data_IF_510396202492
#
_entry.id   IF_510396202492
#
_cell.length_a   1.000
_cell.length_b   1.000
_cell.length_c   1.000
_cell.angle_alpha   90.00
_cell.angle_beta   90.00
_cell.angle_gamma   90.00
#
_symmetry.space_group_name_H-M   'P 1'
#
loop_
_entity.id
_entity.type
_entity.pdbx_description
1 polymer ?
#
# COMPACT_ATOMS: atom_id res chain seq x y z
N UNK A 1 -41.17 13.41 -3.24
CA UNK A 1 -40.31 12.66 -3.51
C UNK A 1 -38.86 13.17 -2.76
N UNK A 2 -38.45 13.27 -1.91
CA UNK A 2 -37.67 14.21 -1.42
C UNK A 2 -36.26 13.03 -0.90
N UNK A 3 -35.31 14.05 -1.69
CA UNK A 3 -33.49 13.71 -1.65
C UNK A 3 -33.55 13.26 0.52
N UNK A 4 -33.17 11.85 0.49
CA UNK A 4 -32.47 11.65 1.62
C UNK A 4 -31.21 12.66 1.29
N UNK A 5 -31.08 13.65 2.82
CA UNK A 5 -29.80 14.37 3.02
C UNK A 5 -28.92 13.14 3.57
N UNK A 6 -27.44 13.75 3.39
CA UNK A 6 -26.28 13.07 3.31
C UNK A 6 -25.49 13.03 4.74
N UNK A 7 -26.40 13.07 5.94
CA UNK A 7 -26.20 13.11 7.51
C UNK A 7 -26.27 11.97 8.06
N UNK A 8 -27.11 10.47 7.18
CA UNK A 8 -26.94 9.54 7.59
C UNK A 8 -25.98 8.64 7.60
N UNK A 9 -25.27 8.76 6.95
CA UNK A 9 -23.64 7.98 6.92
C UNK A 9 -22.49 8.01 7.56
N UNK A 10 -22.89 8.70 8.87
CA UNK A 10 -21.49 8.89 9.94
C UNK A 10 -22.02 7.64 10.64
N UNK A 11 -21.61 6.84 10.55
CA UNK A 11 -21.02 5.88 11.50
C UNK A 11 -19.89 5.94 12.45
N UNK A 12 -20.15 6.46 13.63
CA UNK A 12 -19.60 6.10 14.80
C UNK A 12 -17.70 5.65 14.63
N UNK A 13 -18.06 4.55 13.56
CA UNK A 13 -16.75 4.11 13.48
C UNK A 13 -15.82 4.36 12.39
N UNK A 14 -16.39 5.46 11.29
CA UNK A 14 -15.86 6.31 10.32
C UNK A 14 -15.06 7.68 11.19
N UNK A 15 -15.41 8.12 12.01
CA UNK A 15 -15.04 9.57 12.85
C UNK A 15 -13.67 8.70 13.82
N UNK A 16 -14.15 7.34 14.07
CA UNK A 16 -12.50 7.39 15.18
C UNK A 16 -11.81 6.54 14.04
N UNK A 17 -12.22 6.02 12.82
CA UNK A 17 -11.06 5.44 11.93
C UNK A 17 -10.58 6.81 11.17
N UNK A 18 -11.15 7.76 10.75
CA UNK A 18 -10.59 9.10 10.69
C UNK A 18 -9.50 9.84 11.45
N UNK A 19 -9.77 10.00 12.75
CA UNK A 19 -8.66 10.50 14.03
C UNK A 19 -7.43 9.42 13.74
N UNK A 20 -7.56 8.00 14.24
CA UNK A 20 -6.36 7.31 13.54
C UNK A 20 -5.96 7.40 12.67
N UNK A 21 -6.27 7.37 11.45
CA UNK A 21 -5.39 7.76 10.13
C UNK A 21 -4.89 9.04 10.35
N UNK A 22 -5.02 9.96 10.45
CA UNK A 22 -4.52 11.55 10.72
C UNK A 22 -3.40 11.45 11.83
N UNK A 23 -3.50 10.43 12.92
CA UNK A 23 -2.24 10.46 13.78
C UNK A 23 -1.15 9.43 12.92
N UNK A 24 -1.54 8.75 12.46
CA UNK A 24 -0.24 7.49 11.76
C UNK A 24 0.12 8.63 10.50
N UNK A 25 -0.75 9.65 9.77
CA UNK A 25 -0.26 10.10 8.62
C UNK A 25 0.68 12.09 9.67
N UNK A 26 0.42 12.39 10.72
CA UNK A 26 1.33 13.29 11.22
C UNK A 26 3.15 12.38 11.93
N UNK A 27 3.19 10.84 11.33
CA UNK A 27 4.54 10.13 11.89
C UNK A 27 4.95 10.29 10.31
N UNK A 28 6.45 9.99 10.94
CA UNK A 28 7.40 9.76 9.58
C UNK A 28 7.58 8.40 8.95
N UNK A 29 6.35 8.33 7.40
CA UNK A 29 6.04 7.00 6.92
C UNK A 29 6.62 5.69 7.41
N UNK A 30 6.62 4.61 7.48
CA UNK A 30 7.03 3.47 7.80
C UNK A 30 7.62 3.26 6.38
N UNK A 31 8.61 2.33 6.84
CA UNK A 31 9.84 2.10 5.87
C UNK A 31 9.04 0.75 5.63
N UNK A 32 8.24 -0.20 4.67
CA UNK A 32 7.62 -1.82 4.66
C UNK A 32 7.54 -2.22 3.50
N UNK A 33 8.21 -3.39 3.42
CA UNK A 33 8.47 -4.05 2.57
C UNK A 33 7.53 -5.09 2.13
N UNK A 34 6.87 -4.87 1.32
CA UNK A 34 5.48 -5.10 0.78
C UNK A 34 5.91 -6.40 -0.36
N UNK A 35 5.94 -7.70 0.92
CA UNK A 35 5.51 -9.08 -0.01
C UNK A 35 4.74 -9.48 -0.85
N UNK A 36 5.01 -9.75 -2.28
CA UNK A 36 4.40 -10.28 -3.55
C UNK A 36 2.96 -9.42 -3.99
N UNK A 37 3.09 -8.28 -4.25
CA UNK A 37 1.95 -7.24 -4.39
C UNK A 37 0.99 -7.93 -6.16
N UNK A 38 1.35 -8.78 -6.08
CA UNK A 38 0.71 -9.22 -7.76
C UNK A 38 -0.52 -9.69 -8.17
N UNK A 39 -1.21 -8.30 -7.57
CA UNK A 39 -2.65 -8.23 -7.56
C UNK A 39 -3.00 -6.67 -8.14
N UNK A 40 -3.47 -6.39 -8.39
CA UNK A 40 -4.14 -4.96 -8.58
C UNK A 40 -4.82 -4.40 -7.47
N UNK A 41 -5.32 -4.60 -6.72
CA UNK A 41 -5.82 -4.46 -5.35
C UNK A 41 -4.85 -4.81 -4.53
N UNK A 42 -3.85 -5.32 -4.45
CA UNK A 42 -2.53 -5.56 -3.27
C UNK A 42 -1.92 -4.61 -3.96
N UNK A 43 -0.85 -4.01 -4.93
CA UNK A 43 -0.49 -2.92 -5.61
C UNK A 43 -1.10 -1.95 -5.62
N UNK A 44 -2.68 -1.64 -5.85
CA UNK A 44 -2.84 -0.32 -5.65
C UNK A 44 -3.18 0.12 -3.55
N UNK A 45 -3.56 -1.22 -3.08
CA UNK A 45 -3.42 -0.82 -1.59
C UNK A 45 -1.95 0.06 -1.13
N UNK A 46 -1.13 -0.92 -1.88
CA UNK A 46 0.15 -0.64 -0.91
C UNK A 46 0.59 1.48 -1.62
N UNK A 47 0.14 1.53 -2.54
CA UNK A 47 0.16 2.39 -3.55
C UNK A 47 -0.44 4.03 -2.62
N UNK A 48 -1.55 3.42 -2.70
CA UNK A 48 -2.67 4.58 -1.91
C UNK A 48 -1.97 4.24 -0.62
N UNK A 49 -1.26 3.47 0.07
CA UNK A 49 -1.11 4.02 1.94
C UNK A 49 0.41 4.71 1.79
N UNK A 50 1.13 4.80 0.55
CA UNK A 50 2.65 5.63 0.24
C UNK A 50 1.95 7.35 0.23
N UNK A 51 0.73 7.35 -0.90
CA UNK A 51 0.36 8.34 -1.18
C UNK A 51 -0.13 9.01 -0.01
N UNK A 52 -0.83 8.20 1.02
CA UNK A 52 -1.34 8.57 2.16
C UNK A 52 -0.39 8.88 3.26
N UNK A 53 1.17 8.97 2.79
CA UNK A 53 1.92 8.76 3.81
C UNK A 53 2.27 8.08 4.95
N UNK A 54 1.43 6.96 4.88
CA UNK A 54 1.25 5.92 6.05
C UNK A 54 2.83 5.05 6.13
N UNK A 55 3.21 4.54 4.71
CA UNK A 55 4.36 3.94 4.28
C UNK A 55 5.30 3.97 3.04
N UNK A 56 6.66 3.72 3.57
CA UNK A 56 7.64 3.96 1.96
C UNK A 56 7.64 2.75 1.84
N UNK A 57 7.05 1.86 0.61
CA UNK A 57 6.81 0.59 0.06
C UNK A 57 7.94 0.61 -0.26
N UNK A 58 8.83 -0.89 0.07
CA UNK A 58 9.58 -1.30 -1.17
C UNK A 58 8.41 -2.89 -1.96
N UNK A 59 8.63 -2.82 -2.83
CA UNK A 59 7.62 -3.92 -3.40
C UNK A 59 8.55 -5.40 -4.02
N UNK A 60 8.27 -6.67 -3.36
CA UNK A 60 9.32 -7.69 -3.82
C UNK A 60 8.11 -8.48 -4.51
N UNK A 61 8.86 -9.00 -5.37
CA UNK A 61 7.94 -9.63 -6.87
C UNK A 61 8.50 -9.57 -7.69
N UNK A 62 7.95 -10.02 -8.97
CA UNK A 62 8.44 -10.63 -10.54
C UNK A 62 8.33 -9.04 -10.77
N UNK A 63 9.40 -7.79 -10.94
CA UNK A 63 9.41 -6.84 -11.66
C UNK A 63 8.15 -7.03 -13.08
N UNK A 64 8.31 -7.49 -14.06
CA UNK A 64 7.83 -7.57 -15.41
C UNK A 64 5.95 -7.35 -14.82
N UNK A 65 5.64 -8.27 -13.73
CA UNK A 65 4.17 -8.40 -13.15
C UNK A 65 3.97 -7.23 -12.59
N UNK A 66 4.95 -6.37 -11.70
CA UNK A 66 4.79 -5.38 -11.16
C UNK A 66 4.14 -3.98 -11.54
N UNK A 67 5.12 -4.07 -12.77
CA UNK A 67 5.30 -2.82 -13.80
C UNK A 67 3.95 -3.16 -14.88
N UNK A 68 3.46 -3.99 -14.93
CA UNK A 68 2.66 -4.03 -15.99
C UNK A 68 1.12 -4.02 -14.92
N UNK A 69 0.85 -4.25 -13.90
CA UNK A 69 0.47 -3.68 -12.92
C UNK A 69 -0.10 -1.95 -12.75
N UNK A 70 1.38 -1.70 -12.64
CA UNK A 70 1.66 -0.46 -12.07
C UNK A 70 1.03 0.66 -13.79
N UNK A 71 1.49 0.34 -14.41
CA UNK A 71 0.89 0.57 -16.06
C UNK A 71 -1.15 0.62 -16.11
N UNK A 72 -1.26 -0.19 -15.68
CA UNK A 72 -3.33 0.00 -15.59
C UNK A 72 -3.48 0.68 -14.63
N UNK A 73 -2.70 0.96 -13.48
CA UNK A 73 -3.49 2.25 -12.38
C UNK A 73 -2.79 3.06 -12.58
N UNK A 74 -1.97 3.37 -13.62
CA UNK A 74 -1.76 4.20 -14.44
C UNK A 74 -0.51 5.60 -13.37
N UNK A 75 0.19 4.41 -12.85
CA UNK A 75 1.46 4.38 -12.25
C UNK A 75 2.95 4.61 -12.82
N UNK A 76 3.87 5.22 -13.09
CA UNK A 76 4.95 5.53 -13.61
C UNK A 76 5.70 4.35 -12.93
N UNK A 77 6.63 3.66 -13.81
CA UNK A 77 7.49 2.65 -13.35
C UNK A 77 8.59 3.05 -12.30
N UNK A 78 9.21 4.46 -13.17
CA UNK A 78 10.44 4.81 -12.36
C UNK A 78 10.06 5.15 -10.67
N UNK A 79 9.32 5.42 -10.16
CA UNK A 79 8.36 5.92 -9.02
C UNK A 79 8.27 4.10 -7.80
N UNK A 80 8.72 3.48 -8.70
CA UNK A 80 8.81 1.58 -7.99
C UNK A 80 9.62 1.30 -7.42
N UNK A 81 9.73 1.25 -6.22
CA UNK A 81 11.03 1.07 -5.47
C UNK A 81 10.45 -0.60 -5.70
N UNK A 82 11.23 -1.47 -6.34
CA UNK A 82 11.24 -2.77 -6.53
C UNK A 82 12.54 -3.71 -6.52
N UNK A 83 12.30 -4.74 -5.08
CA UNK A 83 13.25 -5.89 -5.47
C UNK A 83 12.83 -6.79 -6.02
N UNK A 84 13.42 -8.04 -7.15
CA UNK A 84 13.02 -8.61 -7.78
C UNK A 84 12.92 -9.78 -6.84
N UNK A 85 12.12 -10.70 -7.27
CA UNK A 85 11.72 -12.20 -6.89
C UNK A 85 10.95 -13.50 -7.77
N UNK A 86 11.41 -14.30 -7.99
CA UNK A 86 11.08 -14.58 -9.23
C UNK A 86 9.66 -16.22 -8.69
N UNK A 87 9.62 -15.91 -7.08
CA UNK A 87 8.71 -17.09 -6.78
C UNK A 87 8.08 -16.03 -5.61
N UNK A 88 7.35 -16.38 -5.10
CA UNK A 88 6.43 -15.94 -3.66
C UNK A 88 7.08 -16.31 -2.52
N UNK A 89 7.21 -17.85 -1.96
CA UNK A 89 8.31 -17.88 -1.26
C UNK A 89 9.51 -17.09 -1.21
N UNK A 90 10.51 -17.10 -2.20
CA UNK A 90 11.82 -16.09 -2.26
C UNK A 90 11.33 -14.61 -2.05
N UNK A 91 10.31 -14.14 -2.40
CA UNK A 91 10.04 -12.49 -2.01
C UNK A 91 9.23 -12.76 -0.28
N UNK A 92 9.02 -13.86 0.04
CA UNK A 92 8.52 -13.74 1.71
C UNK A 92 10.23 -13.86 2.64
N UNK A 93 10.74 -14.82 1.89
CA UNK A 93 12.38 -14.73 2.71
C UNK A 93 13.26 -13.60 2.26
N UNK A 94 13.04 -13.03 1.36
CA UNK A 94 13.79 -10.80 1.14
C UNK A 94 13.16 -10.41 1.96
N UNK A 95 11.67 -10.23 1.95
CA UNK A 95 10.88 -9.30 2.90
C UNK A 95 11.49 -9.44 4.17
N UNK A 96 11.93 -10.61 5.06
CA UNK A 96 12.03 -11.09 6.12
C UNK A 96 13.37 -10.81 6.47
N UNK A 97 14.15 -10.85 5.38
CA UNK A 97 16.02 -10.44 5.26
C UNK A 97 15.81 -8.75 5.68
N UNK A 98 14.96 -7.91 5.06
CA UNK A 98 15.15 -6.63 5.20
C UNK A 98 14.96 -6.08 6.37
N UNK A 99 14.11 -7.06 7.67
CA UNK A 99 14.00 -6.52 8.77
C UNK A 99 15.04 -5.96 9.80
N UNK A 100 15.54 -5.17 10.04
CA UNK A 100 16.48 -4.93 10.92
C UNK A 100 16.27 -5.52 12.33
N UNK A 101 17.02 -6.20 13.04
CA UNK A 101 17.23 -6.76 14.19
C UNK A 101 16.41 -5.99 15.31
N UNK A 102 15.69 -6.14 16.02
CA UNK A 102 14.33 -5.13 16.85
C UNK A 102 15.58 -4.78 18.24
#
# INVERSE_FOLDING_TARGET
>A
MAYMNTTELLSPTSVFFDRILRCAQEREPLSMAVCWPCSLEALAGALEAERRRLIRPLLIGPRCTLRKLAAQLSVDEEDLAIIEADTPESAAALACELVPPG
#
